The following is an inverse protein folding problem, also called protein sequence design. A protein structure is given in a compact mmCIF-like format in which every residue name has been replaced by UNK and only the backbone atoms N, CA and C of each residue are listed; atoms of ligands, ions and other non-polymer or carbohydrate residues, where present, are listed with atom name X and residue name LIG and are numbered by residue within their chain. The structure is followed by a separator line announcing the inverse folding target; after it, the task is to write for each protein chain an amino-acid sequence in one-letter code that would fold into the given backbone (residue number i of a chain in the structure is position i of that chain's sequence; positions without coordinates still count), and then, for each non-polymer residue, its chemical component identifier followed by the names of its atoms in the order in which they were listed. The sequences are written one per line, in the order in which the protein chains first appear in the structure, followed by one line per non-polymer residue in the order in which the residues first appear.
data_IF_522689107864
#
_entry.id   IF_522689107864
#
_cell.length_a   1.000
_cell.length_b   1.000
_cell.length_c   1.000
_cell.angle_alpha   90.00
_cell.angle_beta   90.00
_cell.angle_gamma   90.00
#
_symmetry.space_group_name_H-M   'P 1'
#
loop_
_entity.id
_entity.type
_entity.pdbx_description
1 polymer ?
#
# COMPACT_ATOMS: atom_id res chain seq x y z
N UNK A 1 4.46 -29.07 -1.62
CA UNK A 1 4.23 -27.44 -1.86
C UNK A 1 5.47 -26.69 -0.45
N UNK A 2 6.05 -25.99 -0.66
CA UNK A 2 6.84 -25.62 0.42
C UNK A 2 5.73 -24.14 1.56
N UNK A 3 5.63 -24.72 2.32
CA UNK A 3 4.87 -23.85 3.31
C UNK A 3 4.81 -22.12 2.96
N UNK A 4 6.01 -21.52 2.76
CA UNK A 4 5.98 -20.12 2.11
C UNK A 4 4.88 -20.09 1.39
N UNK A 5 4.81 -21.14 0.01
CA UNK A 5 3.72 -21.05 -1.17
C UNK A 5 2.64 -21.14 -0.86
N UNK A 6 2.32 -22.10 0.39
CA UNK A 6 0.49 -22.21 0.55
C UNK A 6 0.33 -20.97 1.16
N UNK A 7 0.88 -20.08 2.10
CA UNK A 7 0.70 -18.93 2.93
C UNK A 7 0.56 -17.97 1.96
N UNK A 8 1.62 -17.59 0.90
CA UNK A 8 1.02 -17.11 -0.76
C UNK A 8 0.15 -16.72 -0.92
N UNK A 9 -0.27 -18.14 -1.36
CA UNK A 9 -2.01 -18.24 -2.22
C UNK A 9 -2.83 -18.34 -1.01
N UNK A 10 -3.17 -19.08 -0.02
CA UNK A 10 -4.03 -19.18 1.30
C UNK A 10 -4.09 -17.63 1.34
N UNK A 11 -3.89 -16.63 2.16
CA UNK A 11 -4.04 -15.37 2.08
C UNK A 11 -5.20 -14.81 1.61
N UNK A 12 -4.60 -14.45 -0.36
CA UNK A 12 -5.76 -14.05 -0.82
C UNK A 12 -6.86 -14.43 -1.24
N UNK A 13 -6.70 -15.81 -1.43
CA UNK A 13 -8.28 -16.36 -1.74
C UNK A 13 -8.95 -16.31 -0.19
N UNK A 14 -8.57 -16.49 0.80
CA UNK A 14 -9.56 -15.83 1.89
C UNK A 14 -9.95 -15.04 1.48
N UNK A 15 -9.18 -13.78 1.54
CA UNK A 15 -10.11 -12.65 1.55
C UNK A 15 -11.18 -12.90 0.46
N UNK A 16 -10.71 -12.92 -0.84
CA UNK A 16 -11.93 -13.10 -1.59
C UNK A 16 -13.15 -13.97 -1.14
N UNK A 17 -12.67 -15.51 -0.33
CA UNK A 17 -14.31 -15.93 0.34
C UNK A 17 -14.81 -15.22 1.27
N UNK A 18 -13.92 -14.45 2.15
CA UNK A 18 -14.95 -13.19 3.21
C UNK A 18 -15.35 -12.26 2.37
N UNK A 19 -14.93 -11.39 1.06
CA UNK A 19 -15.68 -10.97 0.46
C UNK A 19 -17.23 -11.25 -0.47
N UNK A 20 -17.27 -12.65 -0.65
CA UNK A 20 -18.00 -13.34 -1.41
C UNK A 20 -18.88 -13.51 -0.77
N UNK A 21 -18.40 -14.47 0.64
CA UNK A 21 -19.85 -14.24 1.83
C UNK A 21 -20.65 -12.99 2.26
N UNK A 22 -19.37 -11.84 2.37
CA UNK A 22 -20.40 -10.65 2.78
C UNK A 22 -21.18 -10.06 1.66
N UNK A 23 -20.81 -10.13 -0.01
CA UNK A 23 -21.68 -9.57 -0.61
C UNK A 23 -23.13 -10.63 -0.85
N UNK A 24 -22.86 -12.07 -0.62
CA UNK A 24 -24.07 -13.12 -0.48
C UNK A 24 -25.12 -12.97 0.59
N UNK A 25 -24.31 -12.58 1.94
CA UNK A 25 -25.38 -12.88 3.45
C UNK A 25 -25.84 -11.40 3.64
N UNK A 26 -24.97 -10.17 3.30
CA UNK A 26 -25.33 -8.85 3.62
C UNK A 26 -26.20 -8.30 2.81
N UNK A 27 -27.34 -7.68 4.10
CA UNK A 27 -28.41 -6.98 3.53
C UNK A 27 -28.00 -5.53 2.70
N UNK A 28 -28.04 -5.53 1.40
CA UNK A 28 -27.85 -4.73 0.68
C UNK A 28 -29.22 -3.75 0.28
N UNK A 29 -29.06 -2.21 0.83
CA UNK A 29 -30.08 -1.41 0.77
C UNK A 29 -29.17 0.23 0.39
N UNK A 30 -29.11 0.33 -0.76
CA UNK A 30 -28.54 1.72 -1.71
C UNK A 30 -30.00 2.85 -0.95
N UNK A 31 -29.47 3.71 -0.78
CA UNK A 31 -30.46 5.17 -0.79
C UNK A 31 -29.44 6.05 -1.51
N UNK A 32 -29.93 7.27 -2.07
CA UNK A 32 -29.18 7.95 -2.43
C UNK A 32 -28.31 9.22 -1.51
N UNK A 33 -28.49 9.41 -0.19
CA UNK A 33 -27.76 9.59 0.49
C UNK A 33 -26.79 8.92 1.24
N UNK A 34 -27.03 7.30 0.89
CA UNK A 34 -26.12 6.21 1.96
C UNK A 34 -25.01 5.96 0.22
N UNK A 35 -25.07 6.10 -0.73
CA UNK A 35 -24.05 6.15 -2.00
C UNK A 35 -23.44 7.55 -2.14
N UNK A 36 -23.59 8.69 -1.46
CA UNK A 36 -23.13 9.90 -1.26
C UNK A 36 -21.42 9.96 -0.26
N UNK A 37 -21.10 10.58 -0.81
CA UNK A 37 -20.62 11.18 0.38
C UNK A 37 -20.55 11.63 1.62
N UNK A 38 -20.13 11.72 3.15
CA UNK A 38 -20.63 12.07 3.79
C UNK A 38 -20.05 13.68 4.15
N UNK A 39 -20.58 14.65 4.07
CA UNK A 39 -19.77 15.98 3.74
C UNK A 39 -20.51 16.85 5.22
N UNK A 40 -21.13 16.34 6.27
CA UNK A 40 -21.61 17.62 7.31
C UNK A 40 -22.99 18.19 6.75
N UNK A 41 -23.67 17.42 5.83
CA UNK A 41 -24.21 18.60 5.77
C UNK A 41 -23.95 19.69 4.18
N UNK A 42 -22.93 19.60 4.26
CA UNK A 42 -22.22 20.62 2.70
C UNK A 42 -22.39 20.00 1.41
N UNK A 43 -22.65 20.51 0.56
CA UNK A 43 -22.75 20.26 -0.80
C UNK A 43 -21.18 20.54 -0.48
N UNK A 44 -20.81 19.34 -1.71
CA UNK A 44 -19.51 18.82 -2.06
C UNK A 44 -18.53 20.19 -3.16
N UNK A 45 -18.12 20.37 -2.97
CA UNK A 45 -17.23 21.68 -3.45
C UNK A 45 -17.28 21.24 -4.79
N UNK A 46 -17.73 21.38 -6.09
CA UNK A 46 -17.45 20.51 -7.76
C UNK A 46 -16.42 22.34 -7.80
N UNK A 47 -15.07 20.92 -9.17
CA UNK A 47 -14.41 22.07 -9.43
C UNK A 47 -13.03 22.17 -8.58
N UNK A 48 -12.09 21.82 -7.51
CA UNK A 48 -11.37 22.06 -6.74
C UNK A 48 -11.14 20.26 -5.84
N UNK A 49 -10.36 19.54 -7.23
CA UNK A 49 -9.72 18.26 -6.61
C UNK A 49 -8.49 18.45 -5.77
N UNK A 50 -8.08 19.31 -6.23
CA UNK A 50 -6.64 19.41 -5.36
C UNK A 50 -6.48 20.32 -4.39
N UNK A 51 -6.35 19.77 -2.83
CA UNK A 51 -5.51 20.68 -2.04
C UNK A 51 -4.38 20.82 -1.54
N UNK A 52 -4.42 22.26 -1.20
CA UNK A 52 -3.18 22.54 -0.79
C UNK A 52 -2.40 21.64 0.20
N UNK A 53 -1.51 21.00 0.28
CA UNK A 53 -0.88 20.10 1.14
C UNK A 53 0.45 20.63 1.21
N UNK A 54 0.89 20.36 2.66
CA UNK A 54 2.43 21.16 2.57
C UNK A 54 3.64 19.98 1.89
N UNK A 55 4.78 20.63 1.81
CA UNK A 55 6.00 19.94 0.86
C UNK A 55 6.39 18.98 1.77
N UNK A 56 6.38 18.72 2.81
CA UNK A 56 7.15 17.89 3.37
C UNK A 56 6.14 16.68 3.48
N UNK A 57 5.56 16.54 2.94
CA UNK A 57 4.86 14.83 2.54
C UNK A 57 5.63 14.35 1.13
N UNK A 58 5.71 15.37 0.21
CA UNK A 58 6.58 14.62 -1.01
C UNK A 58 8.06 14.60 -0.74
N UNK A 59 8.53 15.79 0.38
CA UNK A 59 9.71 15.65 0.96
C UNK A 59 10.91 14.32 1.18
N UNK A 60 9.30 13.93 2.19
CA UNK A 60 9.04 12.67 2.67
C UNK A 60 9.37 11.03 2.20
N UNK A 61 8.50 11.46 0.60
CA UNK A 61 8.22 10.05 -0.11
C UNK A 61 9.57 9.87 -1.27
N UNK A 62 10.05 11.17 -1.51
CA UNK A 62 11.09 11.61 -2.55
C UNK A 62 12.46 10.69 -1.74
N UNK A 63 12.70 11.10 -0.23
CA UNK A 63 13.17 10.36 0.20
C UNK A 63 13.30 9.43 0.71
N UNK A 64 12.28 8.33 1.01
CA UNK A 64 12.15 7.20 0.95
C UNK A 64 12.52 6.26 -0.27
N UNK A 65 11.92 6.92 -1.96
CA UNK A 65 12.79 6.48 -2.64
C UNK A 65 13.91 6.36 -2.93
N UNK A 66 15.12 7.10 -2.27
CA UNK A 66 16.37 7.31 -2.24
C UNK A 66 17.06 6.71 -1.92
N UNK A 67 16.26 6.19 -0.05
CA UNK A 67 16.81 5.34 0.67
C UNK A 67 17.00 4.12 0.64
N UNK A 68 15.32 3.21 -0.08
CA UNK A 68 14.98 2.38 -0.16
C UNK A 68 16.62 1.57 -1.81
N UNK A 69 16.35 2.55 -2.73
CA UNK A 69 17.88 2.57 -3.92
C UNK A 69 18.92 2.17 -2.92
N UNK A 70 19.07 3.08 -2.27
CA UNK A 70 20.05 3.06 -1.61
C UNK A 70 20.97 1.99 -0.35
N UNK A 71 19.94 1.41 0.06
CA UNK A 71 19.91 0.08 0.90
C UNK A 71 20.15 -0.94 -0.23
N UNK A 72 19.07 -0.98 -1.41
CA UNK A 72 18.82 -2.17 -2.23
C UNK A 72 20.70 -2.23 -2.95
N UNK A 73 21.22 -1.28 -2.79
CA UNK A 73 22.94 -1.36 -3.21
C UNK A 73 23.92 -1.32 -2.09
N UNK A 74 23.46 -1.41 -0.97
CA UNK A 74 24.74 -1.68 0.34
C UNK A 74 24.33 -3.45 0.38
N UNK A 75 23.33 -3.72 0.47
CA UNK A 75 22.34 -5.14 0.49
C UNK A 75 23.51 -6.38 0.35
N UNK A 76 24.05 -6.29 -1.40
CA UNK A 76 25.04 -6.97 -1.61
C UNK A 76 26.17 -6.61 -0.69
N UNK A 77 26.58 -5.85 -0.75
CA UNK A 77 27.83 -5.59 0.14
C UNK A 77 27.64 -5.92 1.57
N UNK A 78 26.80 -5.52 2.17
CA UNK A 78 26.91 -6.46 3.44
C UNK A 78 26.44 -7.88 3.88
N UNK A 79 25.97 -8.39 2.07
CA UNK A 79 25.85 -10.34 2.37
C UNK A 79 27.37 -10.74 2.12
N UNK A 80 27.64 -9.70 0.96
CA UNK A 80 29.31 -10.63 0.37
C UNK A 80 30.38 -10.08 1.42
N UNK A 81 30.24 -9.14 2.91
CA UNK A 81 31.94 -8.75 3.51
C UNK A 81 33.05 -9.91 3.48
N UNK A 82 32.64 -11.03 3.82
CA UNK A 82 33.59 -12.23 4.08
C UNK A 82 34.10 -12.62 3.12
N UNK A 83 33.67 -12.61 1.85
CA UNK A 83 34.22 -12.97 0.42
C UNK A 83 34.61 -11.79 -0.68
N UNK A 84 34.87 -10.30 0.20
CA UNK A 84 35.29 -9.14 -0.72
C UNK A 84 35.86 -8.67 -0.03
N UNK A 85 37.40 -8.44 -0.75
CA UNK A 85 38.63 -7.75 -0.13
C UNK A 85 38.16 -6.42 0.26
N UNK A 86 39.02 -5.79 1.45
CA UNK A 86 38.93 -4.65 2.14
C UNK A 86 38.67 -3.10 1.04
N UNK A 87 38.94 -3.14 -0.19
CA UNK A 87 38.66 -2.24 -1.32
C UNK A 87 37.36 -2.62 -2.25
N UNK A 88 36.34 -3.65 -1.96
CA UNK A 88 35.29 -4.15 -2.70
C UNK A 88 35.76 -4.42 -4.12
N UNK A 89 36.96 -4.65 -4.05
CA UNK A 89 37.31 -5.77 -5.30
C UNK A 89 37.29 -6.81 -4.71
#
# INVERSE_FOLDING_TARGET
MATITLFILFVPVLVVILLVVNLLLAVHKPDSEKVTAYECGFQPIYGQTRNPFAISFYVVAMLFLIFDLEILLIFPYASCMYSVQSYGF
#
